data_IF_645902627802
#
_entry.id   IF_645902627802
#
_cell.length_a   1.000
_cell.length_b   1.000
_cell.length_c   1.000
_cell.angle_alpha   90.00
_cell.angle_beta   90.00
_cell.angle_gamma   90.00
#
_symmetry.space_group_name_H-M   'P 1'
#
loop_
_entity.id
_entity.type
_entity.pdbx_description
1 polymer ?
#
# COMPACT_ATOMS: atom_id res chain seq x y z
N UNK A 1 -22.03 2.32 -5.03
CA UNK A 1 -21.75 1.84 -5.05
C UNK A 1 -21.28 1.02 -5.23
N UNK A 2 -21.07 0.99 -4.88
CA UNK A 2 -20.90 0.52 -4.57
C UNK A 2 -20.24 -0.51 -5.35
N UNK A 3 -21.02 0.16 -5.86
CA UNK A 3 -20.78 -0.86 -5.87
C UNK A 3 -19.53 -1.69 -6.19
N UNK A 4 -18.76 -0.95 -6.32
CA UNK A 4 -17.77 -2.05 -6.01
C UNK A 4 -18.11 -3.21 -5.45
N UNK A 5 -18.94 -3.82 -5.20
CA UNK A 5 -18.93 -5.08 -4.49
C UNK A 5 -17.76 -5.52 -4.33
N UNK A 6 -17.75 -6.56 -2.74
CA UNK A 6 -16.43 -7.25 -2.50
C UNK A 6 -16.17 -7.78 -3.48
N UNK A 7 -17.10 -8.75 -3.93
CA UNK A 7 -16.00 -9.50 -5.28
C UNK A 7 -15.46 -8.94 -6.11
N UNK A 8 -15.28 -7.34 -6.14
CA UNK A 8 -14.49 -7.06 -6.93
C UNK A 8 -13.10 -6.20 -6.46
N UNK A 9 -12.36 -6.73 -4.72
CA UNK A 9 -11.78 -6.18 -4.86
C UNK A 9 -10.30 -6.34 -5.05
N UNK A 10 -10.08 -6.43 -5.97
CA UNK A 10 -9.18 -6.93 -7.40
C UNK A 10 -8.64 -5.30 -7.38
N UNK A 11 -7.25 -5.44 -7.73
CA UNK A 11 -6.48 -3.94 -7.81
C UNK A 11 -6.25 -3.67 -9.26
N UNK A 12 -7.54 -3.01 -9.96
CA UNK A 12 -8.08 -2.34 -11.38
C UNK A 12 -6.29 -1.60 -11.77
N UNK A 13 -7.01 -1.19 -12.76
CA UNK A 13 -5.43 0.06 -13.51
C UNK A 13 -5.65 1.13 -12.40
N UNK A 14 -7.41 1.71 -12.18
CA UNK A 14 -7.18 2.97 -11.65
C UNK A 14 -6.59 2.54 -10.22
N UNK A 15 -6.60 2.07 -9.44
CA UNK A 15 -6.20 1.68 -7.99
C UNK A 15 -4.81 1.65 -8.16
N UNK A 16 -3.55 1.74 -8.66
CA UNK A 16 -2.28 1.43 -8.94
C UNK A 16 -1.69 2.48 -9.61
N UNK A 17 -0.89 3.06 -8.68
CA UNK A 17 0.02 4.27 -8.68
C UNK A 17 1.05 3.98 -9.97
N UNK A 18 1.19 4.55 -11.02
CA UNK A 18 1.86 3.75 -12.32
C UNK A 18 3.35 5.07 -12.32
N UNK A 19 2.68 6.45 -12.43
CA UNK A 19 3.42 7.64 -12.84
C UNK A 19 5.01 7.88 -12.04
N UNK A 20 6.31 7.96 -12.63
CA UNK A 20 6.91 8.68 -11.27
C UNK A 20 6.63 9.97 -11.47
N UNK A 21 5.94 10.59 -11.39
CA UNK A 21 5.41 12.07 -10.83
C UNK A 21 4.80 12.24 -9.65
N UNK A 22 3.77 10.82 -9.62
CA UNK A 22 2.44 11.06 -8.34
C UNK A 22 3.45 10.55 -7.42
N UNK A 23 4.96 9.13 -7.66
CA UNK A 23 5.68 9.11 -6.78
C UNK A 23 6.73 10.47 -5.89
N UNK A 24 7.24 11.24 -7.33
CA UNK A 24 7.59 12.29 -6.55
C UNK A 24 6.33 13.30 -6.00
N UNK A 25 5.81 13.45 -5.93
CA UNK A 25 4.29 14.08 -5.16
C UNK A 25 4.46 13.72 -3.94
N UNK A 26 4.44 12.73 -3.85
CA UNK A 26 4.45 11.68 -2.31
C UNK A 26 5.40 11.94 -2.01
N UNK A 27 6.61 12.10 -2.58
CA UNK A 27 7.79 12.25 -1.28
C UNK A 27 7.98 13.38 -0.94
N UNK A 28 7.32 14.59 -1.63
CA UNK A 28 7.67 16.02 -1.47
C UNK A 28 6.45 16.64 -0.54
N UNK A 29 5.36 15.94 -0.69
CA UNK A 29 3.77 17.01 -0.24
C UNK A 29 3.36 15.44 0.72
N UNK A 30 3.41 14.32 0.45
CA UNK A 30 2.94 13.17 1.12
C UNK A 30 3.71 13.55 2.45
N UNK A 31 2.73 12.39 3.81
CA UNK A 31 3.16 12.04 4.68
C UNK A 31 4.25 10.69 4.96
N UNK A 32 4.82 10.39 5.84
CA UNK A 32 5.61 8.70 6.28
C UNK A 32 5.60 8.43 7.19
N UNK A 33 5.16 6.70 7.17
CA UNK A 33 5.55 6.41 8.55
C UNK A 33 6.25 5.06 8.58
N UNK A 34 7.53 4.93 9.24
CA UNK A 34 8.28 3.43 8.99
C UNK A 34 7.97 3.00 10.33
N UNK A 35 7.14 1.40 10.07
CA UNK A 35 6.41 0.46 11.14
C UNK A 35 6.78 -0.85 10.42
N UNK A 36 7.55 -1.56 11.60
CA UNK A 36 7.92 -3.36 10.93
C UNK A 36 8.51 -3.30 10.26
N UNK A 37 8.53 -4.03 9.21
CA UNK A 37 8.54 -4.27 7.71
C UNK A 37 8.33 -3.83 6.62
N UNK A 38 7.79 -2.45 6.98
CA UNK A 38 7.40 -1.67 5.36
C UNK A 38 7.54 -0.11 5.98
N UNK A 39 7.36 0.89 4.85
CA UNK A 39 7.17 2.16 5.05
C UNK A 39 6.16 2.73 4.54
N UNK A 40 5.35 3.53 4.56
CA UNK A 40 3.82 3.94 4.28
C UNK A 40 4.55 5.01 4.06
N UNK A 41 3.73 5.63 2.50
CA UNK A 41 3.89 7.54 2.21
C UNK A 41 2.49 7.54 1.52
N UNK A 42 1.77 8.54 2.30
CA UNK A 42 0.39 8.76 1.79
C UNK A 42 0.30 10.23 1.35
N UNK A 43 -0.90 10.35 0.65
CA UNK A 43 -1.29 11.73 0.13
C UNK A 43 -2.84 11.63 0.02
N UNK A 44 -3.76 12.64 0.67
CA UNK A 44 -4.91 12.53 0.82
C UNK A 44 -5.40 13.00 -0.97
N UNK A 45 -6.70 12.38 -1.33
CA UNK A 45 -6.86 12.92 -2.57
C UNK A 45 -8.31 13.01 -2.79
N UNK A 46 -8.76 14.46 -2.08
CA UNK A 46 -9.77 15.24 -1.83
C UNK A 46 -10.56 14.94 -3.11
N UNK A 47 -11.65 14.41 -3.49
CA UNK A 47 -12.54 14.42 -4.56
C UNK A 47 -12.51 13.14 -4.96
N UNK A 48 -11.64 12.27 -4.65
CA UNK A 48 -11.63 11.07 -5.61
C UNK A 48 -12.47 9.56 -5.03
N UNK A 49 -12.52 8.99 -5.86
CA UNK A 49 -13.30 8.05 -5.44
C UNK A 49 -13.09 6.66 -4.77
N UNK A 50 -11.49 6.68 -5.37
CA UNK A 50 -11.02 5.40 -4.61
C UNK A 50 -9.24 5.76 -4.64
N UNK A 51 -9.17 5.14 -3.62
CA UNK A 51 -7.61 5.48 -3.50
C UNK A 51 -6.52 4.24 -4.47
N UNK A 52 -5.60 4.73 -4.18
CA UNK A 52 -4.42 4.44 -5.26
C UNK A 52 -3.38 3.67 -4.82
N UNK A 53 -2.65 2.51 -5.20
CA UNK A 53 -1.55 1.61 -4.27
C UNK A 53 -0.68 1.95 -5.19
N UNK A 54 0.54 2.16 -4.64
CA UNK A 54 2.09 1.84 -5.12
C UNK A 54 2.60 0.82 -4.84
N UNK A 55 3.82 0.06 -5.01
CA UNK A 55 4.38 -0.79 -4.02
C UNK A 55 6.14 -0.51 -4.26
N UNK A 56 6.61 -0.35 -4.04
CA UNK A 56 8.47 -0.46 -4.04
C UNK A 56 9.24 -1.71 -3.66
N UNK A 57 9.98 -2.60 -4.28
CA UNK A 57 10.95 -3.60 -3.57
C UNK A 57 12.17 -3.59 -4.36
N UNK A 58 13.25 -3.16 -3.42
CA UNK A 58 14.16 -3.17 -4.19
C UNK A 58 15.26 -3.93 -3.98
N UNK A 59 16.02 -4.17 -5.03
CA UNK A 59 17.18 -5.68 -4.82
C UNK A 59 17.66 -5.51 -3.31
N UNK A 60 17.50 -4.67 -2.01
CA UNK A 60 17.97 -5.59 -0.74
C UNK A 60 16.97 -6.19 -0.36
N UNK A 61 15.81 -6.33 -0.78
CA UNK A 61 15.04 -7.01 -0.26
C UNK A 61 15.50 -8.93 -0.50
N UNK A 62 15.58 -9.05 -1.76
CA UNK A 62 15.80 -10.40 -2.27
C UNK A 62 16.22 -10.56 -3.87
N UNK A 63 16.34 -11.72 -4.41
CA UNK A 63 16.15 -11.94 -5.75
C UNK A 63 14.94 -11.91 -6.76
N UNK A 64 14.76 -11.66 -7.79
CA UNK A 64 13.29 -11.25 -8.71
C UNK A 64 12.20 -12.65 -8.04
N UNK A 65 12.45 -13.13 -7.82
CA UNK A 65 11.45 -14.37 -7.33
C UNK A 65 10.64 -13.87 -6.05
N UNK A 66 11.88 -13.71 -5.08
CA UNK A 66 11.47 -12.75 -3.30
C UNK A 66 10.71 -11.56 -3.52
N UNK A 67 11.06 -10.63 -4.48
CA UNK A 67 10.64 -9.24 -4.49
C UNK A 67 9.01 -9.43 -4.98
N UNK A 68 9.00 -10.80 -6.10
CA UNK A 68 7.93 -10.87 -6.65
C UNK A 68 6.57 -11.32 -5.38
N UNK A 69 6.96 -12.12 -4.97
CA UNK A 69 6.18 -12.53 -3.60
C UNK A 69 5.87 -11.38 -2.78
N UNK A 70 6.94 -10.59 -2.54
CA UNK A 70 6.49 -9.30 -1.89
C UNK A 70 5.56 -8.50 -2.10
N UNK A 71 5.49 -8.22 -3.59
CA UNK A 71 4.65 -7.19 -4.27
C UNK A 71 2.95 -7.78 -3.47
N UNK A 72 3.13 -9.15 -4.00
CA UNK A 72 2.09 -9.57 -3.77
C UNK A 72 1.25 -9.66 -2.52
N UNK A 73 2.12 -9.84 -1.78
CA UNK A 73 1.69 -9.80 -0.32
C UNK A 73 1.01 -8.54 0.11
N UNK A 74 1.75 -7.28 -0.49
CA UNK A 74 1.89 -5.66 -0.19
C UNK A 74 0.25 -5.58 -1.24
N UNK A 75 0.18 -6.00 -2.10
CA UNK A 75 -0.80 -5.53 -2.80
C UNK A 75 -1.92 -6.67 -2.19
N UNK A 76 -1.92 -7.72 -1.89
CA UNK A 76 -2.77 -8.23 -1.05
C UNK A 76 -3.66 -7.47 0.05
N UNK A 77 -2.87 -7.05 0.81
CA UNK A 77 -3.00 -6.56 2.19
C UNK A 77 -3.86 -4.99 1.60
N UNK A 78 -3.52 -4.39 0.96
CA UNK A 78 -4.33 -3.16 0.48
C UNK A 78 -5.60 -4.06 -0.49
N UNK A 79 -5.67 -4.78 -1.04
CA UNK A 79 -6.79 -5.51 -1.72
C UNK A 79 -7.90 -5.73 -0.34
N UNK A 80 -7.72 -6.68 0.41
CA UNK A 80 -8.21 -6.44 1.25
C UNK A 80 -9.01 -5.73 2.45
N UNK A 81 -8.21 -4.47 2.24
CA UNK A 81 -8.70 -3.69 4.13
C UNK A 81 -8.78 -2.01 3.00
N UNK A 82 -8.75 -1.76 1.70
CA UNK A 82 -8.76 -1.06 1.17
C UNK A 82 -10.02 0.01 1.34
N UNK A 83 -11.33 -0.71 1.80
CA UNK A 83 -11.92 0.21 2.04
C UNK A 83 -12.74 0.23 3.60
N UNK A 84 -11.27 -0.10 4.38
CA UNK A 84 -11.86 0.60 5.58
C UNK A 84 -11.03 2.03 5.33
N UNK A 85 -10.17 2.35 4.74
CA UNK A 85 -9.64 3.89 4.68
C UNK A 85 -10.88 4.59 5.10
N UNK A 86 -10.48 5.55 5.79
CA UNK A 86 -11.35 6.87 5.95
C UNK A 86 -11.78 7.64 4.92
N UNK A 87 -10.57 8.04 4.30
CA UNK A 87 -10.63 8.99 3.17
C UNK A 87 -9.93 8.16 1.84
N UNK A 88 -10.12 8.31 0.42
CA UNK A 88 -9.24 8.24 -0.28
C UNK A 88 -8.12 8.88 -0.24
N UNK A 89 -6.69 7.96 -0.81
CA UNK A 89 -5.73 8.63 -1.08
C UNK A 89 -4.47 7.60 -1.84
N UNK A 90 -3.16 8.30 -2.27
CA UNK A 90 -2.38 7.55 -2.52
C UNK A 90 -1.51 7.24 -1.60
N UNK A 91 -1.26 5.62 -1.31
CA UNK A 91 -0.63 5.11 -0.70
C UNK A 91 0.29 4.65 -1.85
N UNK A 92 1.97 4.22 -1.13
CA UNK A 92 3.12 4.02 -1.08
C UNK A 92 3.96 2.98 0.18
N UNK A 93 3.68 2.18 -0.83
CA UNK A 93 4.04 1.14 0.18
C UNK A 93 5.51 1.23 -0.26
N UNK A 94 6.76 1.09 0.32
CA UNK A 94 7.99 0.61 0.38
C UNK A 94 8.32 -0.50 1.66
N UNK A 95 8.95 -1.87 0.86
CA UNK A 95 9.42 -2.82 1.54
C UNK A 95 10.97 -2.68 1.83
N UNK A 96 11.01 -3.18 3.48
CA UNK A 96 12.29 -3.11 4.09
C UNK A 96 12.63 -4.86 4.27
N UNK A 97 14.00 -4.74 4.15
CA UNK A 97 14.56 -6.10 3.79
C UNK A 97 14.06 -6.85 4.80
N UNK A 98 13.80 -6.81 6.00
CA UNK A 98 13.06 -7.47 6.96
C UNK A 98 11.66 -8.15 6.96
N UNK A 99 11.03 -7.51 5.49
CA UNK A 99 9.89 -8.04 5.55
C UNK A 99 10.21 -9.42 4.13
N UNK A 100 11.64 -9.43 4.13
CA UNK A 100 11.88 -11.06 3.15
C UNK A 100 11.50 -12.30 4.25
N UNK A 101 10.95 -13.50 3.97
CA UNK A 101 10.77 -14.62 4.35
C UNK A 101 8.93 -14.52 5.49
N UNK A 102 8.70 -13.18 5.31
CA UNK A 102 7.35 -13.49 6.13
C UNK A 102 6.20 -13.76 5.85
N UNK A 103 5.68 -14.15 6.51
CA UNK A 103 4.13 -14.40 6.18
C UNK A 103 3.37 -13.27 5.88
N UNK A 104 2.16 -13.52 5.18
CA UNK A 104 0.99 -13.05 5.03
C UNK A 104 0.68 -12.46 6.06
N UNK A 105 0.31 -12.71 6.98
CA UNK A 105 -0.34 -12.24 8.39
C UNK A 105 0.78 -11.18 9.09
N UNK A 106 1.99 -11.68 9.11
CA UNK A 106 2.83 -10.61 9.74
C UNK A 106 3.05 -9.20 8.72
N UNK A 107 2.89 -9.59 7.60
CA UNK A 107 2.60 -8.55 6.56
C UNK A 107 1.65 -7.69 6.95
N UNK A 108 0.39 -8.21 6.73
CA UNK A 108 -1.09 -7.85 7.36
C UNK A 108 -0.52 -6.80 8.24
N UNK A 109 -0.39 -7.77 9.23
CA UNK A 109 -0.28 -7.17 10.68
C UNK A 109 0.44 -5.40 10.45
N UNK A 110 1.78 -5.48 10.30
CA UNK A 110 2.36 -4.34 10.23
C UNK A 110 1.60 -3.56 8.95
N UNK A 111 0.86 -3.82 8.03
CA UNK A 111 0.02 -2.60 7.30
C UNK A 111 -0.68 -1.86 7.94
N UNK A 112 -1.79 -2.99 8.55
CA UNK A 112 -2.61 -2.71 9.68
C UNK A 112 -2.48 -1.40 10.85
N UNK A 113 -1.07 -2.28 11.59
CA UNK A 113 -0.62 -1.02 12.11
C UNK A 113 0.21 0.13 11.89
N UNK A 114 0.24 0.11 10.97
CA UNK A 114 0.96 1.42 9.99
C UNK A 114 -0.28 2.01 10.03
N UNK A 115 -1.25 1.72 9.42
CA UNK A 115 -2.41 2.78 8.89
C UNK A 115 -3.21 3.08 10.50
N UNK A 116 -3.54 2.21 10.99
CA UNK A 116 -4.26 2.58 12.41
C UNK A 116 -3.48 3.85 13.34
N UNK A 117 -2.16 3.71 13.11
CA UNK A 117 -1.25 4.41 13.78
C UNK A 117 -1.08 5.76 12.99
N UNK A 118 -1.44 5.79 11.58
CA UNK A 118 -1.04 6.94 11.38
C UNK A 118 -2.70 7.41 11.08
N UNK A 119 -3.51 7.07 11.65
CA UNK A 119 -5.09 7.78 11.96
C UNK A 119 -5.92 7.29 10.51
N UNK A 120 -5.58 6.16 9.64
CA UNK A 120 -5.84 6.53 7.94
C UNK A 120 -6.98 5.28 8.11
N UNK A 121 -7.32 4.75 8.91
CA UNK A 121 -8.61 3.71 9.08
C UNK A 121 -10.25 4.34 9.40
N UNK A 122 -10.80 4.10 9.30
CA UNK A 122 -12.40 4.11 9.96
C UNK A 122 -12.35 3.88 11.36
#
# INVERSE_FOLDING_TARGET
MAADAPSRRGLGRGSRIKQGRDFRKLRTAGQRMVRGCLIANWLHLPGAERSRLGVVVSKKVGGSVVRSRVKRLLRESFRLHQYELAQPLDLVLVARPSIAGRKFADVERDFLGTLRAAGLLK
#
